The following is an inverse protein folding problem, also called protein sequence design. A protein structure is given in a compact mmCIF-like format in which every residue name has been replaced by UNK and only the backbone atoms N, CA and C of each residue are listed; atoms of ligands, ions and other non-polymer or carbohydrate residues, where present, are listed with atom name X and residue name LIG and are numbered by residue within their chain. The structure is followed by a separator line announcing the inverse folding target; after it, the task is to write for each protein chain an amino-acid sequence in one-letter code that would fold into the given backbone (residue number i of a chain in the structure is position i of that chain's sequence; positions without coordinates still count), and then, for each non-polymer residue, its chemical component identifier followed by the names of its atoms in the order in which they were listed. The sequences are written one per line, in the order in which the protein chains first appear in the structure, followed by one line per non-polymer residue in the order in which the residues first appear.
data_IF_126433485337
#
_entry.id   IF_126433485337
#
_cell.length_a   1.000
_cell.length_b   1.000
_cell.length_c   1.000
_cell.angle_alpha   90.00
_cell.angle_beta   90.00
_cell.angle_gamma   90.00
#
_symmetry.space_group_name_H-M   'P 1'
#
loop_
_entity.id
_entity.type
_entity.pdbx_description
1 polymer ?
#
# COMPACT_ATOMS: atom_id res chain seq x y z
N UNK A 1 10.14 9.66 8.24
CA UNK A 1 8.88 8.49 8.15
C UNK A 1 7.46 8.76 9.64
N UNK A 2 6.56 8.42 8.93
CA UNK A 2 5.49 8.75 9.64
C UNK A 2 5.48 7.83 10.74
N UNK A 3 5.54 8.54 12.17
CA UNK A 3 5.45 7.35 13.49
C UNK A 3 3.77 7.46 13.74
N UNK A 4 3.58 5.66 13.44
CA UNK A 4 2.51 5.24 14.29
C UNK A 4 2.00 5.37 15.49
N UNK A 5 0.81 5.72 16.23
CA UNK A 5 0.93 5.48 17.57
C UNK A 5 -0.77 5.24 17.99
N UNK A 6 -0.94 4.39 18.90
CA UNK A 6 -2.29 3.92 19.56
C UNK A 6 -2.68 4.63 20.79
N UNK A 7 -3.73 5.51 20.51
CA UNK A 7 -4.53 6.21 22.00
C UNK A 7 -5.59 5.61 22.06
N UNK A 8 -5.82 5.67 23.10
CA UNK A 8 -7.18 4.78 23.84
C UNK A 8 -7.62 6.44 24.30
N UNK A 9 -9.40 6.38 23.80
CA UNK A 9 -9.97 7.85 24.24
C UNK A 9 -11.21 7.04 24.32
N UNK A 10 -11.96 7.06 25.37
CA UNK A 10 -12.96 6.44 26.33
C UNK A 10 -12.95 5.19 26.02
N UNK A 11 -14.07 4.43 25.54
CA UNK A 11 -14.06 2.90 25.46
C UNK A 11 -13.57 2.89 23.69
N UNK A 12 -12.30 3.55 23.04
CA UNK A 12 -12.10 3.12 21.28
C UNK A 12 -10.50 3.62 21.31
N UNK A 13 -9.62 2.73 20.19
CA UNK A 13 -8.55 3.13 20.21
C UNK A 13 -8.41 4.15 18.73
N UNK A 14 -7.30 4.56 19.04
CA UNK A 14 -7.35 5.65 17.64
C UNK A 14 -5.95 5.65 17.35
N UNK A 15 -5.64 5.39 15.91
CA UNK A 15 -4.74 5.31 15.08
C UNK A 15 -4.27 6.95 14.95
N UNK A 16 -2.91 7.72 15.26
CA UNK A 16 -2.43 8.22 14.93
C UNK A 16 -1.13 7.99 13.67
N UNK A 17 -0.64 9.36 12.70
CA UNK A 17 0.17 9.19 12.01
C UNK A 17 0.79 10.61 12.36
N UNK A 18 1.49 10.49 13.16
CA UNK A 18 2.38 11.66 13.75
C UNK A 18 1.18 12.63 14.76
N UNK A 19 1.13 13.38 14.39
CA UNK A 19 -0.06 14.39 15.06
C UNK A 19 -1.65 14.37 14.34
N UNK A 20 -1.60 13.18 13.39
CA UNK A 20 -3.33 13.31 12.64
C UNK A 20 -3.80 12.01 13.42
N UNK A 21 -5.17 11.94 13.21
CA UNK A 21 -5.95 10.74 13.60
C UNK A 21 -6.21 10.73 12.75
N UNK A 22 -6.10 9.35 12.03
CA UNK A 22 -6.81 8.57 11.03
C UNK A 22 -7.54 7.57 10.57
N UNK A 23 -7.73 7.09 12.12
CA UNK A 23 -8.74 5.97 12.10
C UNK A 23 -9.02 5.64 13.83
N UNK A 24 -10.12 5.33 13.41
CA UNK A 24 -10.91 5.22 15.10
C UNK A 24 -11.61 3.75 15.03
N UNK A 25 -11.52 2.53 16.30
CA UNK A 25 -11.65 1.54 16.24
C UNK A 25 -11.69 1.18 17.72
N UNK A 26 -12.92 0.62 17.89
CA UNK A 26 -13.39 0.27 19.23
C UNK A 26 -12.93 -1.33 20.03
N UNK A 27 -11.79 -1.64 19.06
CA UNK A 27 -11.10 -3.20 19.19
C UNK A 27 -9.34 -2.67 19.66
N UNK A 28 -8.69 -3.34 20.52
CA UNK A 28 -6.99 -2.87 20.93
C UNK A 28 -6.66 -3.63 19.98
N UNK A 29 -6.96 -4.68 20.13
CA UNK A 29 -6.18 -5.95 18.96
C UNK A 29 -6.22 -5.69 17.87
N UNK A 30 -7.23 -4.82 17.12
CA UNK A 30 -7.45 -4.71 15.75
C UNK A 30 -6.58 -3.44 15.29
N UNK A 31 -6.66 -2.86 16.10
CA UNK A 31 -5.65 -1.40 16.43
C UNK A 31 -4.37 -1.69 16.09
N UNK A 32 -3.75 -2.64 16.88
CA UNK A 32 -2.27 -3.03 17.03
C UNK A 32 -1.97 -3.94 15.80
N UNK A 33 -2.66 -4.72 15.51
CA UNK A 33 -2.65 -5.20 14.11
C UNK A 33 -2.33 -4.38 13.07
N UNK A 34 -3.09 -3.63 12.72
CA UNK A 34 -2.93 -2.20 12.00
C UNK A 34 -1.96 -1.67 11.75
N UNK A 35 -1.76 -1.36 12.83
CA UNK A 35 -0.02 -0.41 13.10
C UNK A 35 0.99 -1.64 12.72
N UNK A 36 0.86 -2.04 13.37
CA UNK A 36 1.94 -3.43 12.79
C UNK A 36 2.20 -3.85 11.25
N UNK A 37 1.10 -3.70 10.70
CA UNK A 37 1.31 -4.06 8.92
C UNK A 37 1.41 -2.67 8.82
N UNK A 38 0.60 -1.76 9.03
CA UNK A 38 1.23 -0.64 8.65
C UNK A 38 3.13 -0.30 8.33
N UNK A 39 3.15 -0.75 9.31
CA UNK A 39 5.26 -0.13 9.96
C UNK A 39 5.74 -1.40 8.87
N UNK A 40 5.48 -2.74 8.95
CA UNK A 40 5.78 -3.94 8.65
C UNK A 40 5.49 -2.88 6.39
N UNK A 41 4.57 -2.65 6.42
CA UNK A 41 4.73 -2.25 4.80
C UNK A 41 5.38 -1.22 4.09
N UNK A 42 5.80 -0.16 5.79
CA UNK A 42 6.84 1.11 5.18
C UNK A 42 7.76 0.70 4.97
N UNK A 43 8.24 -0.55 6.33
CA UNK A 43 10.29 -1.52 5.94
C UNK A 43 10.22 -2.18 4.98
N UNK A 44 9.05 -2.76 4.15
CA UNK A 44 8.94 -2.83 2.69
C UNK A 44 9.42 -2.51 2.20
N UNK A 45 8.83 -1.36 1.81
CA UNK A 45 8.92 -0.17 0.92
C UNK A 45 10.44 0.55 1.52
N UNK A 46 11.03 0.44 2.35
CA UNK A 46 12.45 0.83 2.47
C UNK A 46 13.37 0.08 1.77
N UNK A 47 13.09 -1.19 1.69
CA UNK A 47 13.64 -2.16 1.45
C UNK A 47 14.11 -2.78 0.15
N UNK A 48 12.95 -2.12 -0.59
CA UNK A 48 13.11 -2.21 -2.51
C UNK A 48 13.32 -0.99 -3.29
N UNK A 49 14.47 -0.75 -3.91
CA UNK A 49 14.25 -0.08 -4.94
C UNK A 49 13.71 -1.07 -5.57
N UNK A 50 12.24 -0.13 -6.21
CA UNK A 50 11.28 -0.50 -7.03
C UNK A 50 12.10 -0.66 -8.30
N UNK A 51 12.66 -2.07 -8.50
CA UNK A 51 13.57 -2.66 -9.77
C UNK A 51 12.17 -2.73 -10.79
N UNK A 52 11.68 -2.10 -11.61
CA UNK A 52 11.67 -1.43 -12.72
C UNK A 52 11.45 -2.89 -13.34
N UNK A 53 10.44 -3.62 -13.89
CA UNK A 53 10.19 -4.71 -14.91
C UNK A 53 8.67 -5.06 -14.26
N UNK A 54 7.42 -3.95 -14.36
CA UNK A 54 6.24 -4.54 -15.21
C UNK A 54 6.34 -3.27 -15.66
N UNK A 55 6.57 -2.49 -16.79
CA UNK A 55 6.47 -2.15 -17.80
C UNK A 55 5.54 -2.60 -18.60
N UNK A 56 4.55 -2.85 -18.32
CA UNK A 56 3.20 -3.10 -19.13
C UNK A 56 3.26 -2.09 -20.64
N UNK A 57 3.97 -2.08 -21.34
CA UNK A 57 3.95 -1.80 -22.76
C UNK A 57 3.03 -2.32 -23.41
N UNK A 58 2.39 -1.12 -23.74
CA UNK A 58 0.88 -1.47 -24.77
C UNK A 58 1.86 -2.30 -25.82
N UNK A 59 2.01 -3.78 -26.01
CA UNK A 59 2.04 -4.27 -27.30
C UNK A 59 1.13 -3.63 -28.77
N UNK A 60 1.42 -3.10 -29.06
CA UNK A 60 0.89 -2.38 -30.50
C UNK A 60 0.95 -3.94 -31.73
N UNK A 61 -0.28 -4.77 -30.83
CA UNK A 61 -0.56 -6.20 -31.94
C UNK A 61 -0.31 -6.02 -33.29
N UNK A 62 0.97 -6.40 -34.11
CA UNK A 62 0.98 -6.04 -34.86
C UNK A 62 -0.20 -6.52 -36.32
N UNK A 63 -0.50 -5.33 -37.41
CA UNK A 63 -1.61 -5.66 -38.27
C UNK A 63 -0.93 -7.03 -39.00
N UNK A 64 -2.01 -7.87 -39.54
CA UNK A 64 -1.52 -8.99 -40.17
C UNK A 64 -1.41 -8.55 -41.37
N UNK A 65 -0.19 -8.37 -41.63
CA UNK A 65 0.00 -8.79 -42.77
C UNK A 65 -0.59 -8.57 -44.10
N UNK A 66 -0.66 -7.44 -44.60
CA UNK A 66 -1.07 -7.80 -46.40
C UNK A 66 -0.38 -8.82 -47.03
N UNK A 67 -0.91 -10.18 -47.29
CA UNK A 67 -0.11 -10.60 -48.52
C UNK A 67 -1.33 -11.49 -49.24
N UNK A 68 -0.56 -11.41 -50.92
CA UNK A 68 -1.69 -11.29 -51.69
C UNK A 68 -2.28 -12.90 -52.52
N UNK A 69 -3.27 -12.89 -52.64
CA UNK A 69 -3.35 -14.27 -53.64
C UNK A 69 -3.02 -15.21 -54.11
N UNK A 70 -3.59 -16.68 -54.74
CA UNK A 70 -4.15 -16.54 -55.94
C UNK A 70 -5.28 -16.19 -56.63
#
# INVERSE_FOLDING_TARGET
MSDYSIVRVGNEYIVQAGEKSILKISSRRKAVKLVTLAADLLDQGAMQPIEEAASIGCDPGERPDTSELP
#
